data_IF_532004681640
#
_entry.id   IF_532004681640
#
_cell.length_a   1.000
_cell.length_b   1.000
_cell.length_c   1.000
_cell.angle_alpha   90.00
_cell.angle_beta   90.00
_cell.angle_gamma   90.00
#
_symmetry.space_group_name_H-M   'P 1'
#
loop_
_entity.id
_entity.type
_entity.pdbx_description
1 polymer ?
#
# COMPACT_ATOMS: atom_id res chain seq x y z
N UNK A 1 6.04 -3.07 -15.05
CA UNK A 1 4.74 -2.19 -15.31
C UNK A 1 3.44 -2.74 -15.18
N UNK A 2 2.95 -3.40 -16.30
CA UNK A 2 1.71 -3.71 -16.54
C UNK A 2 0.76 -4.48 -15.39
N UNK A 3 1.69 -6.00 -14.67
CA UNK A 3 1.04 -6.92 -14.45
C UNK A 3 1.35 -6.56 -12.49
N UNK A 4 2.12 -5.37 -12.03
CA UNK A 4 2.81 -5.36 -10.84
C UNK A 4 2.14 -4.26 -10.67
N UNK A 5 2.35 -2.80 -10.93
CA UNK A 5 2.20 -1.41 -10.73
C UNK A 5 0.75 -1.03 -10.32
N UNK A 6 0.65 -0.61 -8.97
CA UNK A 6 -0.79 -0.28 -8.54
C UNK A 6 -1.24 -1.41 -7.85
N UNK A 7 -1.50 -2.68 -8.16
CA UNK A 7 -2.18 -3.62 -7.77
C UNK A 7 -2.14 -4.08 -6.42
N UNK A 8 -0.59 -4.17 -6.11
CA UNK A 8 -0.44 -4.67 -4.89
C UNK A 8 -0.73 -4.06 -3.67
N UNK A 9 -0.63 -2.57 -3.92
CA UNK A 9 -0.81 -1.88 -2.69
C UNK A 9 -2.66 -1.40 -2.53
N UNK A 10 -3.12 -1.99 -3.72
CA UNK A 10 -5.01 -1.48 -3.84
C UNK A 10 -5.22 -2.95 -3.35
N UNK A 11 -4.78 -4.25 -3.43
CA UNK A 11 -5.01 -5.33 -2.33
C UNK A 11 -4.92 -5.45 -1.29
N UNK A 12 -3.58 -4.66 -0.37
CA UNK A 12 -3.58 -4.03 0.62
C UNK A 12 -4.77 -2.92 1.04
N UNK A 13 -4.92 -1.87 -0.22
CA UNK A 13 -6.04 -0.97 0.94
C UNK A 13 -7.39 -2.09 0.86
N UNK A 14 -7.48 -2.85 0.14
CA UNK A 14 -9.10 -3.81 0.09
C UNK A 14 -9.27 -4.67 1.86
N UNK A 15 -7.52 -5.03 1.70
CA UNK A 15 -7.59 -5.98 3.06
C UNK A 15 -7.59 -4.87 4.46
N UNK A 16 -7.12 -4.17 4.25
CA UNK A 16 -7.31 -2.67 5.45
C UNK A 16 -9.25 -2.39 5.94
N UNK A 17 -9.46 -2.37 4.40
CA UNK A 17 -11.14 -2.10 5.13
C UNK A 17 -11.86 -3.23 5.38
N UNK A 18 -11.17 -4.78 5.33
CA UNK A 18 -11.64 -6.03 5.91
C UNK A 18 -11.12 -6.22 7.34
N UNK A 19 -9.87 -5.59 7.35
CA UNK A 19 -9.18 -5.94 8.61
C UNK A 19 -9.92 -4.39 9.68
N UNK A 20 -10.32 -3.55 9.60
CA UNK A 20 -11.72 -2.58 9.74
C UNK A 20 -13.14 -3.22 10.47
N UNK A 21 -13.64 -3.80 9.51
CA UNK A 21 -14.56 -4.64 9.60
C UNK A 21 -14.32 -5.72 10.78
N UNK A 22 -13.43 -6.51 10.36
CA UNK A 22 -13.02 -7.21 11.53
C UNK A 22 -12.84 -6.86 12.51
N UNK A 23 -12.71 -5.59 13.19
CA UNK A 23 -12.15 -4.98 14.49
C UNK A 23 -13.49 -4.60 14.69
N UNK A 24 -14.79 -4.29 14.00
CA UNK A 24 -15.78 -3.51 14.57
C UNK A 24 -16.56 -4.92 15.06
N UNK A 25 -16.65 -6.30 14.27
CA UNK A 25 -17.60 -7.00 14.25
C UNK A 25 -17.13 -7.63 15.53
N UNK A 26 -15.96 -8.06 16.14
CA UNK A 26 -15.53 -8.94 17.02
C UNK A 26 -15.84 -7.90 18.06
N UNK A 27 -15.64 -6.66 18.25
CA UNK A 27 -15.31 -5.89 19.54
C UNK A 27 -16.65 -5.53 20.10
N UNK A 28 -17.61 -5.24 19.03
CA UNK A 28 -19.66 -5.02 18.83
C UNK A 28 -20.03 -6.54 20.12
N UNK A 29 -19.60 -7.69 19.14
CA UNK A 29 -19.83 -8.94 20.01
C UNK A 29 -19.49 -8.69 21.25
N UNK A 30 -18.48 -8.37 21.48
CA UNK A 30 -17.49 -8.38 22.96
C UNK A 30 -18.48 -7.25 24.33
N UNK A 31 -18.99 -5.93 23.76
CA UNK A 31 -19.69 -5.33 24.45
C UNK A 31 -18.53 -4.16 24.59
N UNK A 32 -17.05 -4.20 23.52
CA UNK A 32 -16.14 -3.45 23.69
C UNK A 32 -16.38 -2.08 22.58
N UNK A 33 -15.92 -0.83 22.88
CA UNK A 33 -15.99 0.06 21.59
C UNK A 33 -14.79 -0.02 20.46
N UNK A 34 -15.21 -0.51 19.75
CA UNK A 34 -14.67 -0.71 18.32
C UNK A 34 -13.64 0.24 17.62
N UNK A 35 -14.18 1.38 17.98
CA UNK A 35 -13.49 2.49 17.86
C UNK A 35 -12.39 3.32 18.29
N UNK A 36 -12.63 2.75 19.74
CA UNK A 36 -11.51 3.29 20.57
C UNK A 36 -10.39 2.11 20.05
N UNK A 37 -10.91 0.92 20.29
CA UNK A 37 -9.37 -0.13 19.52
C UNK A 37 -9.27 0.41 17.76
N UNK A 38 -10.09 0.40 17.42
CA UNK A 38 -9.43 0.97 15.96
C UNK A 38 -8.85 2.47 15.58
N UNK A 39 -8.93 3.81 16.58
CA UNK A 39 -8.47 4.68 16.29
C UNK A 39 -7.19 4.47 17.52
N UNK A 40 -7.05 3.65 18.35
CA UNK A 40 -5.54 3.82 18.95
C UNK A 40 -4.59 2.99 18.22
N UNK A 41 -5.25 2.09 17.34
CA UNK A 41 -4.35 1.21 16.26
C UNK A 41 -3.74 1.96 15.36
N UNK A 42 -4.94 3.14 14.52
CA UNK A 42 -4.12 4.12 13.95
C UNK A 42 -3.31 5.11 14.43
N UNK A 43 -3.68 5.15 15.59
CA UNK A 43 -2.53 6.35 16.34
C UNK A 43 -1.14 5.26 16.52
N UNK A 44 -1.15 4.34 16.80
CA UNK A 44 0.39 3.38 16.95
C UNK A 44 0.85 3.39 15.41
N UNK A 45 -0.05 3.64 14.24
CA UNK A 45 0.34 2.96 13.09
C UNK A 45 0.83 4.30 12.52
N UNK A 46 0.66 5.81 12.74
CA UNK A 46 0.88 6.46 12.14
C UNK A 46 1.89 7.08 13.06
N UNK A 47 1.91 6.91 14.07
CA UNK A 47 3.54 6.68 14.76
C UNK A 47 4.55 6.09 14.22
N UNK A 48 4.77 4.58 13.91
CA UNK A 48 5.34 3.98 13.24
C UNK A 48 5.54 4.73 11.50
N UNK A 49 4.30 4.68 11.35
CA UNK A 49 4.77 5.73 10.06
C UNK A 49 5.54 6.60 9.83
N UNK A 50 5.03 7.24 10.77
CA UNK A 50 6.20 9.24 11.16
C UNK A 50 7.35 9.01 11.42
N UNK A 51 7.53 7.84 12.25
CA UNK A 51 9.02 7.71 12.45
C UNK A 51 9.34 6.91 10.69
N UNK A 52 9.04 6.24 10.50
CA UNK A 52 9.65 6.00 8.92
C UNK A 52 9.77 6.64 8.16
N UNK A 53 8.51 7.49 7.34
CA UNK A 53 8.96 8.57 6.84
C UNK A 53 9.80 9.94 7.02
N UNK A 54 9.89 10.07 8.24
CA UNK A 54 10.27 11.26 8.44
C UNK A 54 12.46 10.85 8.52
N UNK A 55 12.43 9.76 9.08
CA UNK A 55 13.92 9.55 9.62
C UNK A 55 14.11 7.98 9.01
N UNK A 56 13.41 7.48 7.98
CA UNK A 56 13.99 6.57 7.46
C UNK A 56 13.78 5.96 5.65
N UNK A 57 12.84 6.28 5.40
CA UNK A 57 12.25 6.55 3.85
C UNK A 57 11.17 7.26 3.62
N UNK A 58 11.26 8.26 2.62
CA UNK A 58 9.75 8.83 2.27
C UNK A 58 8.82 7.91 1.71
N UNK A 59 9.37 6.96 1.08
CA UNK A 59 8.09 6.65 -0.06
C UNK A 59 7.06 5.61 0.97
N UNK A 60 7.13 5.98 2.15
CA UNK A 60 5.97 5.25 3.08
C UNK A 60 5.08 5.13 2.69
N UNK A 61 3.71 4.68 3.24
CA UNK A 61 2.83 4.25 2.82
C UNK A 61 1.72 4.06 4.41
N UNK A 62 2.39 3.69 5.44
CA UNK A 62 1.75 4.01 6.79
C UNK A 62 1.14 4.74 7.47
N UNK A 63 1.63 5.96 6.98
CA UNK A 63 1.05 7.27 7.19
C UNK A 63 -0.47 7.44 6.19
N UNK A 64 -0.35 7.15 5.32
CA UNK A 64 -1.64 7.43 4.38
C UNK A 64 -2.72 6.83 4.95
N UNK A 65 -2.46 5.85 5.35
CA UNK A 65 -3.13 4.16 5.48
C UNK A 65 -3.95 4.84 6.87
N UNK A 66 -2.54 5.59 7.84
CA UNK A 66 -3.79 5.65 9.12
C UNK A 66 -4.73 7.05 8.74
N UNK A 67 -3.76 7.91 8.43
CA UNK A 67 -4.80 8.86 8.18
C UNK A 67 -6.37 9.16 7.27
N UNK A 68 -6.20 8.04 6.30
CA UNK A 68 -7.31 8.11 5.21
C UNK A 68 -8.32 7.16 6.41
N UNK A 69 -7.84 5.72 7.27
CA UNK A 69 -8.21 5.21 8.49
C UNK A 69 -8.95 5.92 9.05
N UNK A 70 -8.58 7.18 9.44
CA UNK A 70 -9.41 8.12 10.70
C UNK A 70 -10.57 8.14 9.70
N UNK A 71 -10.97 8.22 8.50
CA UNK A 71 -12.06 8.62 7.66
C UNK A 71 -13.21 7.60 7.72
N UNK A 72 -12.79 6.56 7.74
CA UNK A 72 -13.76 5.08 7.45
C UNK A 72 -14.60 4.75 8.48
N UNK A 73 -14.22 5.54 9.67
CA UNK A 73 -15.47 5.71 10.39
C UNK A 73 -16.69 5.89 10.39
N UNK A 74 -16.79 7.06 9.55
CA UNK A 74 -17.93 7.99 9.35
C UNK A 74 -19.08 6.92 8.13
N UNK A 75 -18.16 6.19 7.38
CA UNK A 75 -19.02 5.07 6.72
C UNK A 75 -19.29 4.30 7.26
N UNK A 76 -19.50 3.91 8.68
CA UNK A 76 -20.09 2.64 9.34
C UNK A 76 -21.37 2.50 9.18
N UNK A 77 -22.25 3.72 9.50
CA UNK A 77 -23.81 3.30 9.13
C UNK A 77 -24.28 3.29 7.61
N UNK A 78 -23.46 3.41 6.65
CA UNK A 78 -23.63 3.44 5.43
C UNK A 78 -24.59 1.83 5.44
N UNK A 79 -25.80 2.33 4.31
CA UNK A 79 -26.12 0.80 3.46
C UNK A 79 -24.83 0.12 2.54
N UNK A 80 -25.43 -1.03 2.52
CA UNK A 80 -24.41 -1.91 1.50
C UNK A 80 -24.29 -1.27 0.12
N UNK A 81 -25.31 -0.46 -0.45
CA UNK A 81 -25.71 0.26 -1.37
C UNK A 81 -24.79 1.33 -1.51
N UNK A 82 -24.88 2.14 -0.22
CA UNK A 82 -24.14 3.35 -0.32
C UNK A 82 -22.31 3.60 -0.10
N UNK A 83 -21.99 2.03 0.51
CA UNK A 83 -20.84 1.57 0.50
C UNK A 83 -20.06 1.91 -0.74
N UNK A 84 -20.43 0.94 -1.82
CA UNK A 84 -20.38 0.46 -2.51
C UNK A 84 -20.59 1.61 -4.00
N UNK A 85 -21.40 2.46 -3.48
CA UNK A 85 -21.71 4.06 -4.35
C UNK A 85 -20.66 4.96 -4.39
N UNK A 86 -20.40 5.08 -3.18
CA UNK A 86 -19.00 6.08 -2.16
C UNK A 86 -17.36 5.39 -2.82
N UNK A 87 -17.53 3.83 -2.44
CA UNK A 87 -16.25 3.05 -2.90
C UNK A 87 -16.09 3.22 -4.80
N UNK A 88 -16.48 3.27 -5.88
CA UNK A 88 -17.22 3.92 -7.05
C UNK A 88 -16.59 5.21 -7.18
N UNK A 89 -17.74 6.02 -6.58
CA UNK A 89 -17.08 7.51 -6.66
C UNK A 89 -15.99 7.86 -6.28
N UNK A 90 -15.14 7.35 -5.41
CA UNK A 90 -13.45 7.95 -4.98
C UNK A 90 -12.39 7.11 -5.83
N UNK A 91 -12.95 5.70 -6.43
CA UNK A 91 -12.33 4.95 -7.79
C UNK A 91 -11.99 5.65 -8.27
N UNK A 92 -13.64 6.63 -9.22
CA UNK A 92 -13.49 7.52 -10.30
C UNK A 92 -13.25 8.59 -10.25
N UNK A 93 -13.31 9.03 -9.08
CA UNK A 93 -12.81 10.52 -9.02
C UNK A 93 -11.60 11.31 -9.86
N UNK A 94 -10.59 10.38 -9.69
CA UNK A 94 -9.34 10.85 -10.30
C UNK A 94 -9.42 10.86 -11.40
N UNK A 95 -10.62 10.93 -12.33
CA UNK A 95 -10.92 11.29 -14.19
C UNK A 95 -11.27 12.53 -14.09
N UNK A 96 -12.64 13.07 -12.79
CA UNK A 96 -12.98 14.09 -12.48
C UNK A 96 -11.72 15.31 -12.44
N UNK A 97 -11.29 14.97 -11.21
CA UNK A 97 -10.15 15.54 -10.30
C UNK A 97 -8.76 15.94 -11.83
N UNK A 98 -8.65 14.79 -12.22
CA UNK A 98 -7.27 15.79 -13.66
C UNK A 98 -8.39 16.01 -14.48
N UNK A 99 -9.34 15.68 -15.22
CA UNK A 99 -10.33 16.90 -16.11
C UNK A 99 -10.03 18.43 -15.24
N UNK A 100 -10.86 18.29 -13.96
CA UNK A 100 -10.58 20.19 -13.53
C UNK A 100 -8.64 20.54 -13.89
N UNK A 101 -7.97 19.77 -13.07
CA UNK A 101 -6.52 20.04 -12.99
C UNK A 101 -5.42 20.44 -15.04
N UNK A 102 -6.52 19.47 -15.44
CA UNK A 102 -5.89 19.87 -17.07
C UNK A 102 -6.44 21.20 -17.56
N UNK A 103 -7.36 21.77 -16.82
CA UNK A 103 -8.12 22.98 -17.28
C UNK A 103 -6.88 23.80 -16.80
N UNK A 104 -7.06 23.75 -15.27
CA UNK A 104 -6.96 24.94 -14.21
C UNK A 104 -4.77 25.20 -14.16
N UNK A 105 -4.15 24.18 -15.05
CA UNK A 105 -2.74 23.83 -15.15
C UNK A 105 -1.85 23.86 -13.75
N UNK A 106 -2.91 23.05 -12.98
CA UNK A 106 -2.45 23.04 -11.52
C UNK A 106 -2.65 21.60 -10.92
N UNK A 107 -1.51 21.16 -10.05
CA UNK A 107 -1.76 19.85 -8.91
C UNK A 107 -1.80 20.31 -7.57
N UNK A 108 -2.65 19.44 -6.94
CA UNK A 108 -3.01 19.38 -5.34
C UNK A 108 -1.80 19.16 -4.53
N UNK A 109 -1.04 18.60 -5.05
CA UNK A 109 0.43 18.59 -4.44
C UNK A 109 1.80 19.93 -5.01
N UNK A 110 0.74 20.11 -5.78
CA UNK A 110 2.21 21.67 -5.89
C UNK A 110 2.97 22.63 -5.19
N UNK A 111 1.93 22.92 -4.24
CA UNK A 111 2.80 24.32 -3.14
C UNK A 111 3.27 23.10 -2.21
N UNK A 112 3.22 21.82 -2.07
CA UNK A 112 4.05 21.10 -1.00
C UNK A 112 5.59 20.72 -2.01
N UNK A 113 5.30 20.47 -3.57
CA UNK A 113 6.69 20.45 -3.86
C UNK A 113 7.40 21.32 -4.47
N UNK A 114 7.05 22.88 -4.20
CA UNK A 114 7.63 24.42 -4.93
C UNK A 114 8.09 24.38 -2.99
N UNK A 115 7.85 24.55 -2.10
CA UNK A 115 8.02 24.55 -0.64
C UNK A 115 9.24 23.81 -0.99
N UNK A 116 9.09 22.52 -0.42
CA UNK A 116 10.72 21.10 -0.83
C UNK A 116 12.02 21.68 -1.49
N UNK A 117 11.36 22.19 -2.51
CA UNK A 117 12.36 22.67 -3.70
C UNK A 117 13.20 23.78 -3.48
N UNK A 118 12.27 24.77 -2.64
CA UNK A 118 13.09 26.01 -2.06
C UNK A 118 13.45 25.89 -0.85
N UNK A 119 13.11 25.02 -0.12
CA UNK A 119 13.96 25.06 0.99
C UNK A 119 15.77 23.61 0.63
N UNK A 120 15.25 23.04 -0.14
CA UNK A 120 16.54 21.74 -0.52
C UNK A 120 17.50 23.03 -1.63
N UNK A 121 17.11 23.99 -2.36
CA UNK A 121 17.87 24.96 -2.72
C UNK A 121 18.72 25.16 -2.04
N UNK A 122 18.05 25.97 -0.81
CA UNK A 122 19.35 26.33 0.27
C UNK A 122 20.50 25.43 0.96
N UNK A 123 19.76 24.42 0.62
CA UNK A 123 20.83 22.69 0.80
C UNK A 123 22.00 22.60 -0.26
N UNK A 124 22.29 23.11 -1.22
CA UNK A 124 22.36 22.51 -2.67
C UNK A 124 22.33 21.79 -3.61
N UNK A 125 20.75 21.31 -3.13
CA UNK A 125 19.63 20.48 -3.95
C UNK A 125 19.20 21.46 -4.70
N UNK A 126 19.38 21.16 -6.32
CA UNK A 126 18.59 22.10 -7.32
C UNK A 126 18.09 21.12 -7.95
N UNK A 127 16.92 21.84 -8.61
CA UNK A 127 16.05 20.98 -9.70
C UNK A 127 15.50 19.79 -9.41
N UNK A 128 15.77 18.72 -10.63
CA UNK A 128 15.41 17.42 -9.97
C UNK A 128 16.93 16.27 -9.17
N UNK A 129 17.56 17.54 -8.92
CA UNK A 129 19.12 16.25 -8.19
C UNK A 129 18.65 15.88 -7.24
N UNK A 130 17.08 16.36 -6.50
CA UNK A 130 16.64 15.52 -5.02
C UNK A 130 16.67 14.14 -5.63
N UNK A 131 16.12 13.61 -6.58
CA UNK A 131 15.67 12.43 -7.12
C UNK A 131 17.31 11.42 -7.39
N UNK A 132 18.06 11.48 -7.11
CA UNK A 132 19.52 11.15 -7.11
C UNK A 132 20.61 11.74 -6.06
N UNK A 133 19.84 12.37 -5.09
CA UNK A 133 21.12 13.20 -4.50
C UNK A 133 21.50 12.03 -3.17
N UNK A 134 20.47 10.93 -2.85
CA UNK A 134 20.89 9.91 -1.89
C UNK A 134 21.48 8.39 -2.37
N UNK A 135 21.94 8.77 -4.11
CA UNK A 135 22.72 7.61 -4.65
C UNK A 135 23.95 8.35 -4.68
N UNK A 136 24.59 9.44 -4.87
CA UNK A 136 25.67 10.12 -5.43
C UNK A 136 26.75 8.96 -4.18
N UNK A 137 28.00 9.07 -5.21
CA UNK A 137 29.09 8.71 -4.51
C UNK A 137 29.64 10.02 -3.30
N UNK A 138 29.52 9.44 -2.08
CA UNK A 138 30.03 10.27 -0.99
C UNK A 138 28.97 10.74 0.21
N UNK A 139 27.45 10.68 -0.49
CA UNK A 139 26.86 10.73 0.67
C UNK A 139 26.84 10.18 1.82
N UNK A 140 26.97 10.61 2.92
CA UNK A 140 26.59 9.91 3.88
C UNK A 140 25.60 10.44 4.96
N UNK A 141 25.80 10.49 6.52
CA UNK A 141 24.96 10.44 7.27
C UNK A 141 24.26 12.33 7.06
N UNK A 142 25.00 13.01 6.56
CA UNK A 142 24.58 14.15 6.18
C UNK A 142 23.99 14.98 5.62
N UNK A 143 24.37 14.38 4.26
CA UNK A 143 23.32 14.38 3.14
C UNK A 143 21.88 13.44 3.24
N UNK A 144 22.04 13.02 3.72
CA UNK A 144 20.98 12.11 4.65
C UNK A 144 20.07 12.72 5.40
N UNK A 145 20.75 13.13 6.14
CA UNK A 145 19.61 14.27 7.35
C UNK A 145 19.31 15.25 6.42
N UNK A 146 20.04 15.66 5.58
CA UNK A 146 19.70 16.90 5.05
C UNK A 146 18.10 16.79 3.85
N UNK A 147 18.26 15.35 3.08
CA UNK A 147 17.18 15.30 2.67
C UNK A 147 16.20 14.57 3.33
N UNK A 148 16.29 14.20 4.18
CA UNK A 148 14.61 14.02 5.31
C UNK A 148 14.38 15.11 5.96
N UNK A 149 14.54 16.08 6.18
CA UNK A 149 14.13 17.89 5.90
C UNK A 149 12.64 17.62 5.12
N UNK A 150 13.21 17.36 4.06
CA UNK A 150 11.98 17.86 2.64
C UNK A 150 11.07 16.72 1.91
N UNK A 151 11.67 15.44 2.24
CA UNK A 151 11.51 14.49 1.41
C UNK A 151 10.19 14.14 1.48
N UNK A 152 9.55 13.90 2.90
CA UNK A 152 8.45 13.59 3.27
C UNK A 152 6.87 14.39 2.35
N UNK A 153 7.49 15.66 2.14
CA UNK A 153 6.94 16.74 1.03
C UNK A 153 7.22 16.08 0.15
N UNK A 154 7.77 15.56 -0.99
CA UNK A 154 8.13 15.16 -2.29
C UNK A 154 6.96 13.72 -2.11
N UNK A 155 7.20 13.22 -1.08
CA UNK A 155 6.36 11.85 -1.08
C UNK A 155 4.83 12.49 -0.86
N UNK A 156 4.29 13.49 0.03
CA UNK A 156 2.55 13.99 -0.11
C UNK A 156 2.49 14.88 -1.14
N UNK A 157 3.32 15.26 -2.23
CA UNK A 157 3.18 16.06 -3.15
C UNK A 157 2.40 15.00 -3.99
N UNK A 158 3.72 13.41 -3.92
CA UNK A 158 3.42 12.80 -5.32
C UNK A 158 2.14 11.86 -4.99
N UNK A 159 1.78 11.79 -3.32
CA UNK A 159 0.36 10.94 -3.23
C UNK A 159 -0.75 12.21 -3.83
N UNK A 160 -1.04 13.57 -3.58
CA UNK A 160 -1.82 14.02 -3.92
C UNK A 160 -1.88 14.20 -5.18
N UNK A 161 -1.08 14.60 -6.49
CA UNK A 161 -0.61 14.50 -7.30
C UNK A 161 -1.30 13.23 -8.48
N UNK A 162 -0.53 12.20 -7.79
CA UNK A 162 -1.10 10.66 -8.38
C UNK A 162 -2.67 10.26 -7.77
N UNK A 163 -3.66 11.00 -7.64
CA UNK A 163 -4.67 10.86 -6.64
C UNK A 163 -5.38 9.86 -5.84
N UNK A 164 -3.99 9.09 -4.80
CA UNK A 164 -3.89 8.27 -3.85
C UNK A 164 -5.01 8.14 -3.08
N UNK A 165 -5.30 9.46 -2.60
CA UNK A 165 -6.11 9.87 -1.08
C UNK A 165 -7.22 9.24 -1.59
N UNK A 166 -7.65 9.07 -2.78
CA UNK A 166 -9.35 9.10 -3.29
C UNK A 166 -9.45 7.28 -3.41
N UNK A 167 -8.39 7.08 -4.47
CA UNK A 167 -8.25 6.15 -4.85
C UNK A 167 -8.25 4.72 -3.35
N UNK A 168 -7.27 5.20 -2.35
CA UNK A 168 -6.78 4.35 -1.00
C UNK A 168 -8.38 4.06 -0.03
N UNK A 169 -9.28 5.34 -0.36
CA UNK A 169 -10.40 5.10 0.56
C UNK A 169 -11.28 4.53 -0.33
N UNK A 170 -11.37 4.63 -1.47
CA UNK A 170 -12.41 3.65 -2.31
C UNK A 170 -12.07 2.32 -2.34
N UNK A 171 -10.56 2.07 -1.98
CA UNK A 171 -11.04 0.45 -1.82
C UNK A 171 -10.50 0.25 -0.39
N UNK A 172 -10.64 0.68 0.46
CA UNK A 172 -10.55 0.96 1.65
C UNK A 172 -12.35 0.32 2.22
N UNK A 173 -12.90 1.49 1.43
CA UNK A 173 -14.82 0.85 1.45
C UNK A 173 -15.18 0.04 0.91
N UNK A 174 -14.46 -0.59 0.03
CA UNK A 174 -14.57 -1.90 -1.00
C UNK A 174 -14.96 -3.06 -0.26
N UNK A 175 -13.69 -2.64 0.22
CA UNK A 175 -12.83 -3.93 1.73
C UNK A 175 -13.79 -3.95 2.91
N UNK A 176 -14.22 -2.84 3.38
CA UNK A 176 -15.22 -2.76 4.18
C UNK A 176 -16.39 -3.39 4.28
N UNK A 177 -17.04 -3.45 2.93
CA UNK A 177 -18.12 -3.53 2.06
C UNK A 177 -18.06 -5.42 2.34
N UNK A 178 -16.81 -5.95 1.64
CA UNK A 178 -16.61 -7.50 1.43
C UNK A 178 -16.36 -7.93 3.25
N UNK A 179 -15.59 -7.22 3.83
CA UNK A 179 -15.64 -8.05 5.62
C UNK A 179 -16.53 -7.74 6.07
N UNK A 180 -17.83 -6.62 5.79
CA UNK A 180 -18.84 -6.17 6.88
C UNK A 180 -19.83 -7.77 6.53
N UNK A 181 -20.37 -8.16 5.30
CA UNK A 181 -20.61 -9.10 4.44
C UNK A 181 -20.32 -10.50 4.77
N UNK A 182 -19.12 -10.60 5.29
CA UNK A 182 -18.57 -11.84 5.84
C UNK A 182 -18.01 -12.94 4.55
N UNK A 183 -17.81 -11.90 3.45
CA UNK A 183 -17.26 -13.09 1.76
C UNK A 183 -16.33 -13.24 2.04
N UNK A 184 -15.39 -13.10 2.32
CA UNK A 184 -14.22 -13.64 2.85
C UNK A 184 -13.67 -15.00 3.58
N UNK A 185 -15.39 -15.04 4.59
CA UNK A 185 -15.58 -16.46 5.45
C UNK A 185 -16.02 -17.68 4.32
N UNK A 186 -17.39 -16.87 3.94
CA UNK A 186 -18.08 -17.67 2.91
C UNK A 186 -17.94 -17.46 1.09
N UNK A 187 -16.46 -17.99 0.93
CA UNK A 187 -15.95 -17.88 -0.50
C UNK A 187 -16.82 -19.03 -1.47
N UNK A 188 -17.63 -19.77 -1.38
CA UNK A 188 -18.13 -20.99 -1.68
C UNK A 188 -19.38 -20.40 -2.25
N UNK A 189 -19.86 -19.66 -1.48
CA UNK A 189 -21.35 -19.04 -2.06
C UNK A 189 -20.97 -17.67 -2.99
N UNK A 190 -19.82 -17.49 -3.01
CA UNK A 190 -19.79 -15.70 -3.78
C UNK A 190 -18.89 -16.88 -5.05
N UNK A 191 -18.48 -17.86 -5.38
CA UNK A 191 -17.79 -18.39 -6.58
C UNK A 191 -17.91 -17.98 -7.96
N UNK A 192 -19.33 -17.28 -7.87
CA UNK A 192 -20.00 -16.83 -9.20
C UNK A 192 -19.54 -15.30 -9.25
N UNK A 193 -19.58 -14.72 -7.90
CA UNK A 193 -18.98 -13.63 -8.16
C UNK A 193 -17.51 -13.15 -8.52
N UNK A 194 -16.81 -14.35 -7.62
CA UNK A 194 -15.41 -14.38 -8.20
C UNK A 194 -15.03 -14.60 -9.39
N UNK A 195 -15.35 -15.52 -9.91
CA UNK A 195 -15.49 -16.12 -11.70
C UNK A 195 -15.92 -14.83 -12.43
N UNK A 196 -16.80 -13.91 -12.12
CA UNK A 196 -17.26 -12.53 -13.30
C UNK A 196 -16.22 -11.71 -12.98
N UNK A 197 -15.29 -11.94 -11.49
CA UNK A 197 -14.39 -10.45 -11.29
C UNK A 197 -13.28 -10.92 -11.52
N UNK A 198 -13.01 -12.11 -11.93
CA UNK A 198 -11.53 -12.87 -12.44
C UNK A 198 -11.85 -11.97 -13.86
N UNK A 199 -12.81 -12.75 -14.99
CA UNK A 199 -13.16 -12.92 -16.09
C UNK A 199 -12.84 -11.09 -16.86
N UNK A 200 -13.97 -10.44 -15.55
CA UNK A 200 -14.13 -9.10 -16.49
C UNK A 200 -12.63 -8.16 -15.74
N UNK A 201 -11.96 -9.08 -14.45
CA UNK A 201 -11.07 -8.04 -14.11
C UNK A 201 -9.74 -8.25 -14.84
N UNK A 202 -9.72 -9.44 -15.87
CA UNK A 202 -8.60 -9.22 -16.77
C UNK A 202 -9.33 -8.86 -18.20
N UNK A 203 -10.60 -9.03 -18.62
CA UNK A 203 -11.25 -8.24 -19.67
C UNK A 203 -11.25 -6.92 -19.87
N UNK A 204 -10.97 -6.69 -18.57
CA UNK A 204 -11.14 -4.70 -18.56
C UNK A 204 -9.54 -4.86 -17.87
N UNK A 205 -9.08 -5.08 -17.38
CA UNK A 205 -7.86 -4.94 -16.70
C UNK A 205 -6.33 -4.62 -17.47
N UNK A 206 -6.42 -5.88 -18.39
CA UNK A 206 -5.36 -6.11 -19.23
C UNK A 206 -5.21 -5.30 -20.31
N UNK A 207 -6.27 -4.56 -21.23
CA UNK A 207 -5.69 -3.86 -22.02
C UNK A 207 -5.43 -2.87 -21.54
N UNK A 208 -6.12 -2.01 -20.44
CA UNK A 208 -6.16 -0.69 -19.69
C UNK A 208 -4.81 -0.85 -19.09
N UNK A 209 -4.29 -1.69 -18.44
CA UNK A 209 -2.84 -1.72 -17.85
C UNK A 209 -1.61 -1.55 -19.09
N UNK A 210 -1.89 -2.21 -19.95
CA UNK A 210 -1.36 -2.08 -20.77
C UNK A 210 -1.30 -0.16 -21.74
N UNK A 211 -2.38 -0.18 -22.05
CA UNK A 211 -2.48 1.06 -22.37
C UNK A 211 -1.71 2.19 -20.98
N UNK A 212 -2.00 2.14 -19.96
CA UNK A 212 -1.07 2.47 -18.80
C UNK A 212 0.49 2.78 -18.77
N UNK A 213 0.81 1.57 -18.99
CA UNK A 213 2.72 1.16 -19.52
C UNK A 213 2.73 1.68 -20.76
N UNK A 214 2.16 2.43 -21.54
CA UNK A 214 2.47 3.16 -23.09
C UNK A 214 2.70 4.45 -22.78
N UNK A 215 1.44 5.01 -21.75
CA UNK A 215 1.07 6.44 -21.76
C UNK A 215 2.24 6.97 -19.85
N UNK A 216 3.09 5.63 -19.16
CA UNK A 216 4.27 6.14 -18.67
C UNK A 216 5.36 6.31 -18.97
N UNK A 217 5.62 5.75 -20.21
CA UNK A 217 7.00 6.16 -21.03
C UNK A 217 7.06 7.56 -21.86
N UNK A 218 8.23 7.92 -21.46
CA UNK A 218 8.16 9.72 -22.53
C UNK A 218 7.50 10.82 -21.57
N UNK A 219 7.46 10.65 -20.26
CA UNK A 219 6.59 11.87 -19.63
C UNK A 219 5.79 12.42 -20.14
N UNK A 220 4.54 11.77 -21.05
CA UNK A 220 3.29 11.64 -21.68
C UNK A 220 2.17 11.50 -20.28
N UNK A 221 2.61 11.13 -19.22
CA UNK A 221 1.90 10.80 -17.97
C UNK A 221 1.34 12.43 -17.24
N UNK A 222 2.15 13.54 -17.86
CA UNK A 222 1.80 14.85 -16.92
C UNK A 222 0.42 15.55 -17.67
N UNK A 223 -0.21 15.66 -16.50
CA UNK A 223 -2.01 15.68 -16.36
C UNK A 223 -2.34 16.88 -16.77
N UNK A 224 -0.62 17.92 -17.65
CA UNK A 224 -1.18 19.11 -18.04
C UNK A 224 -1.57 19.16 -19.49
N UNK A 225 -1.56 17.91 -20.36
CA UNK A 225 -1.93 17.31 -21.37
C UNK A 225 -3.14 16.29 -21.67
N UNK A 226 -3.40 16.07 -23.32
CA UNK A 226 -4.62 15.39 -23.46
C UNK A 226 -4.22 13.78 -22.54
N UNK A 227 -3.02 13.55 -23.39
CA UNK A 227 -2.29 11.98 -23.08
C UNK A 227 -2.72 11.93 -21.40
N UNK A 228 -2.31 13.17 -20.62
CA UNK A 228 -2.52 12.56 -19.09
C UNK A 228 -3.40 12.33 -18.30
N UNK A 229 -4.96 12.54 -19.44
CA UNK A 229 -6.41 12.07 -19.21
C UNK A 229 -6.56 10.58 -19.53
N UNK A 230 -5.79 10.27 -21.01
CA UNK A 230 -5.64 9.12 -21.33
C UNK A 230 -5.25 7.77 -19.95
N UNK A 231 -4.12 8.26 -19.87
CA UNK A 231 -3.15 7.84 -18.26
C UNK A 231 -3.99 7.70 -17.37
N UNK A 232 -5.03 8.74 -17.15
CA UNK A 232 -5.77 8.34 -15.89
C UNK A 232 -6.65 7.37 -15.76
N UNK A 233 -7.47 7.71 -16.98
CA UNK A 233 -8.57 6.84 -17.43
C UNK A 233 -8.28 5.19 -17.61
N UNK A 234 -6.87 4.80 -18.23
CA UNK A 234 -6.29 3.47 -17.83
C UNK A 234 -5.26 3.22 -16.92
N UNK A 235 -5.29 3.98 -15.67
CA UNK A 235 -4.96 3.58 -14.28
C UNK A 235 -6.24 3.24 -13.67
N UNK A 236 -7.44 3.90 -14.22
CA UNK A 236 -8.56 3.63 -13.02
C UNK A 236 -8.88 2.39 -13.64
N UNK A 237 -9.09 1.92 -14.73
CA UNK A 237 -9.97 0.83 -15.58
C UNK A 237 -8.95 -0.35 -15.48
N UNK A 238 -7.57 -0.20 -15.54
CA UNK A 238 -6.55 -1.00 -15.22
C UNK A 238 -6.11 -1.57 -14.19
N UNK A 239 -5.75 -0.69 -12.49
CA UNK A 239 -5.41 -1.43 -11.56
C UNK A 239 -6.62 -1.89 -11.01
N UNK A 240 -7.27 -1.17 -10.89
CA UNK A 240 -8.51 -1.09 -9.86
C UNK A 240 -8.99 -3.02 -10.33
N UNK A 241 -9.72 -3.40 -11.16
CA UNK A 241 -10.28 -4.29 -11.82
C UNK A 241 -9.19 -5.67 -11.96
N UNK A 242 -7.74 -5.49 -12.34
CA UNK A 242 -6.91 -6.53 -12.30
C UNK A 242 -6.41 -6.81 -11.21
N UNK A 243 -7.15 -5.62 -10.00
CA UNK A 243 -6.23 -6.02 -8.55
C UNK A 243 -7.60 -6.83 -8.24
N UNK A 244 -8.40 -6.68 -8.55
CA UNK A 244 -9.56 -8.21 -8.05
C UNK A 244 -10.07 -9.41 -8.72
N UNK A 245 -9.18 -9.31 -10.18
CA UNK A 245 -8.84 -10.60 -10.81
C UNK A 245 -8.10 -11.16 -9.86
N UNK A 246 -6.11 -10.43 -9.36
CA UNK A 246 -5.82 -11.64 -9.01
C UNK A 246 -6.09 -11.70 -7.36
N UNK A 247 -7.14 -11.03 -6.59
CA UNK A 247 -8.05 -11.32 -5.37
C UNK A 247 -8.78 -12.77 -5.71
N UNK A 248 -9.85 -12.15 -6.94
CA UNK A 248 -10.56 -13.33 -7.12
C UNK A 248 -9.83 -14.97 -7.68
N UNK A 249 -8.73 -14.98 -8.23
CA UNK A 249 -7.93 -16.00 -8.94
C UNK A 249 -7.70 -16.55 -7.66
N UNK A 250 -6.87 -16.21 -6.34
CA UNK A 250 -6.58 -16.48 -5.26
C UNK A 250 -7.53 -17.03 -4.51
N UNK A 251 -8.46 -16.54 -4.37
CA UNK A 251 -9.65 -17.34 -3.77
C UNK A 251 -10.65 -18.68 -4.60
N UNK A 252 -10.07 -18.23 -5.61
CA UNK A 252 -10.87 -19.49 -6.87
C UNK A 252 -9.97 -20.70 -6.20
N UNK A 253 -8.73 -20.28 -6.32
CA UNK A 253 -7.75 -21.55 -6.35
C UNK A 253 -8.16 -22.21 -5.17
N UNK A 254 -8.03 -21.11 -3.66
CA UNK A 254 -8.32 -21.66 -2.48
C UNK A 254 -9.47 -22.27 -2.08
N UNK A 255 -10.57 -22.10 -2.96
CA UNK A 255 -12.16 -22.81 -2.88
C UNK A 255 -12.02 -24.33 -3.85
N UNK A 256 -11.29 -24.38 -5.02
CA UNK A 256 -10.64 -25.69 -5.95
C UNK A 256 -10.10 -26.56 -4.61
N UNK A 257 -8.67 -25.97 -3.85
CA UNK A 257 -8.14 -26.86 -2.93
C UNK A 257 -8.54 -26.91 -1.57
N UNK A 258 -10.00 -27.06 -1.51
CA UNK A 258 -10.88 -27.59 -0.10
C UNK A 258 -9.87 -26.77 1.15
N UNK A 259 -9.37 -25.34 0.83
CA UNK A 259 -8.52 -25.02 2.41
C UNK A 259 -7.04 -25.63 2.38
N UNK A 260 -6.56 -26.18 1.76
CA UNK A 260 -5.25 -27.25 1.96
C UNK A 260 -4.74 -26.82 0.66
N UNK A 261 -4.08 -26.17 0.36
CA UNK A 261 -3.81 -25.11 -1.16
C UNK A 261 -2.14 -24.87 -0.75
N UNK A 262 -1.17 -24.92 -1.81
CA UNK A 262 0.29 -24.40 -1.72
C UNK A 262 0.46 -23.25 -0.97
N UNK A 263 -0.50 -21.96 -2.04
CA UNK A 263 -0.38 -21.12 -0.78
C UNK A 263 -0.37 -20.76 0.65
N UNK A 264 -0.44 -21.78 1.20
CA UNK A 264 -0.28 -22.04 2.84
C UNK A 264 1.17 -21.69 2.80
N UNK A 265 2.00 -21.60 1.96
CA UNK A 265 3.71 -21.16 1.95
C UNK A 265 3.79 -19.64 2.43
N UNK A 266 3.13 -18.87 1.74
CA UNK A 266 2.86 -17.55 1.97
C UNK A 266 1.94 -16.94 3.39
N UNK A 267 1.56 -17.99 4.12
CA UNK A 267 0.62 -17.65 5.03
C UNK A 267 1.46 -16.92 6.31
N UNK A 268 2.71 -17.51 6.75
CA UNK A 268 3.74 -16.91 7.33
C UNK A 268 4.11 -15.50 7.08
N UNK A 269 4.38 -14.93 5.69
CA UNK A 269 5.06 -14.06 5.30
C UNK A 269 3.82 -12.65 5.13
N UNK A 270 2.36 -13.23 5.22
CA UNK A 270 1.51 -12.22 4.85
C UNK A 270 1.13 -12.30 6.30
N UNK A 271 1.07 -13.00 7.55
CA UNK A 271 0.85 -12.30 8.73
C UNK A 271 2.09 -11.56 9.33
N UNK A 272 3.25 -11.49 9.02
CA UNK A 272 4.34 -10.85 9.24
C UNK A 272 4.48 -9.59 8.08
N UNK A 273 3.71 -8.95 7.54
CA UNK A 273 3.25 -8.26 7.04
C UNK A 273 3.85 -6.62 7.08
N UNK A 274 3.89 -5.89 8.04
CA UNK A 274 4.57 -4.41 9.04
C UNK A 274 5.72 -5.06 9.22
N UNK A 275 6.39 -6.27 9.72
CA UNK A 275 7.68 -6.45 9.87
C UNK A 275 8.93 -6.32 8.71
N UNK A 276 8.04 -7.50 7.42
CA UNK A 276 8.08 -7.84 6.13
C UNK A 276 8.54 -6.35 5.69
N UNK A 277 7.48 -5.45 5.52
CA UNK A 277 7.23 -4.19 5.10
C UNK A 277 8.69 -2.92 5.33
N UNK A 278 8.95 -3.04 6.33
CA UNK A 278 10.05 -2.35 7.22
C UNK A 278 11.41 -3.13 6.40
N UNK A 279 11.43 -4.32 6.84
CA UNK A 279 12.63 -5.28 6.41
C UNK A 279 13.01 -5.07 4.72
N UNK A 280 11.88 -4.59 4.18
CA UNK A 280 12.07 -4.65 2.44
C UNK A 280 12.61 -2.62 2.53
N UNK A 281 12.47 -1.64 3.19
CA UNK A 281 12.86 -0.85 3.75
C UNK A 281 14.40 -0.68 3.99
N UNK A 282 15.22 -1.37 4.92
CA UNK A 282 15.69 -1.22 5.25
C UNK A 282 17.69 -2.22 4.28
N UNK A 283 16.68 -3.39 3.84
CA UNK A 283 17.28 -3.86 2.37
C UNK A 283 17.74 -2.81 1.53
N UNK A 284 16.86 -2.44 1.02
CA UNK A 284 16.41 -2.03 -0.52
C UNK A 284 17.61 -0.73 0.20
N UNK A 285 17.78 0.06 1.04
CA UNK A 285 18.82 0.93 1.81
C UNK A 285 20.04 0.32 1.84
N UNK A 286 19.93 -0.52 2.36
CA UNK A 286 21.65 -1.52 2.55
C UNK A 286 21.70 -1.28 1.15
N UNK A 287 21.40 -2.26 0.32
CA UNK A 287 21.69 -2.30 -1.10
C UNK A 287 22.13 -1.13 -1.90
N UNK A 288 20.82 -0.14 -2.10
CA UNK A 288 21.23 0.59 -3.36
C UNK A 288 21.65 1.87 -2.98
N UNK A 289 21.52 2.52 -1.54
CA UNK A 289 21.74 3.66 -1.32
C UNK A 289 23.34 3.95 -0.64
N UNK A 290 24.00 5.06 -1.04
CA UNK A 290 25.30 4.87 -1.12
C UNK A 290 25.79 5.18 0.34
N UNK A 291 24.94 4.93 1.78
CA UNK A 291 24.86 4.80 3.08
C UNK A 291 25.65 3.24 3.05
N UNK A 292 24.75 2.28 1.60
CA UNK A 292 25.20 1.15 2.12
C UNK A 292 25.61 0.76 1.02
N UNK A 293 25.84 -0.50 0.06
CA UNK A 293 26.52 -0.65 -1.02
C UNK A 293 26.75 0.22 -2.28
N UNK A 294 25.82 0.89 -1.91
CA UNK A 294 25.48 2.02 -3.38
C UNK A 294 25.31 1.28 -4.52
N UNK A 295 24.56 0.53 -4.65
CA UNK A 295 24.64 -0.18 -6.11
C UNK A 295 23.10 0.60 -7.09
N UNK A 296 22.64 1.44 -6.59
CA UNK A 296 21.46 1.89 -7.08
C UNK A 296 22.07 2.83 -8.35
N UNK A 297 23.60 3.28 -8.40
CA UNK A 297 23.94 3.83 -9.84
C UNK A 297 24.20 2.98 -10.71
N UNK A 298 24.69 2.17 -10.06
CA UNK A 298 25.23 0.92 -11.62
C UNK A 298 24.08 -0.20 -11.85
N UNK A 299 23.15 -0.59 -11.21
CA UNK A 299 21.85 -1.26 -11.33
C UNK A 299 20.84 -1.03 -12.73
N UNK A 300 20.86 -1.29 -13.70
CA UNK A 300 20.04 -0.94 -14.84
C UNK A 300 18.77 -1.99 -14.06
N UNK A 301 17.74 -1.62 -14.75
CA UNK A 301 16.50 -2.00 -14.02
C UNK A 301 16.12 -3.50 -14.47
N UNK A 302 16.98 -4.36 -14.89
CA UNK A 302 16.95 -5.56 -15.33
C UNK A 302 17.26 -6.24 -14.20
N UNK A 303 18.11 -5.95 -13.23
CA UNK A 303 19.02 -6.53 -11.96
C UNK A 303 17.92 -6.62 -10.69
N UNK A 304 17.01 -5.53 -11.16
CA UNK A 304 16.42 -5.05 -10.00
C UNK A 304 15.30 -6.70 -9.57
N UNK A 305 14.32 -6.69 -10.49
CA UNK A 305 13.85 -7.98 -10.74
C UNK A 305 14.29 -9.50 -9.93
N UNK A 306 15.36 -9.60 -10.41
CA UNK A 306 15.92 -10.79 -9.27
C UNK A 306 16.41 -10.62 -7.98
N UNK A 307 16.64 -9.39 -7.49
CA UNK A 307 16.74 -8.96 -6.39
C UNK A 307 15.67 -8.98 -5.42
N UNK A 308 14.58 -8.36 -5.92
CA UNK A 308 13.06 -8.09 -5.26
C UNK A 308 12.58 -10.17 -5.28
N UNK A 309 12.54 -10.85 -6.20
CA UNK A 309 12.64 -12.53 -5.92
C UNK A 309 13.30 -12.81 -4.90
N UNK A 310 14.65 -12.63 -4.73
CA UNK A 310 15.51 -12.98 -3.55
C UNK A 310 15.26 -12.64 -2.30
N UNK A 311 15.27 -11.23 -2.42
CA UNK A 311 14.41 -10.74 -1.05
C UNK A 311 13.04 -11.05 -0.58
N UNK A 312 12.44 -11.60 -1.50
CA UNK A 312 10.64 -11.88 -0.89
C UNK A 312 11.06 -13.32 -1.00
N UNK A 313 11.72 -13.99 -1.33
CA UNK A 313 11.88 -15.78 -1.00
C UNK A 313 12.44 -15.46 0.36
N UNK A 314 13.82 -14.61 0.95
CA UNK A 314 13.76 -14.41 2.17
C UNK A 314 13.37 -14.39 3.20
N UNK A 315 12.70 -13.62 2.58
CA UNK A 315 11.89 -13.41 3.73
C UNK A 315 10.71 -14.33 4.39
N UNK A 316 9.63 -14.82 2.91
CA UNK A 316 9.30 -16.03 3.21
C UNK A 316 10.00 -17.36 4.05
N UNK A 317 11.13 -17.67 3.85
CA UNK A 317 12.00 -18.12 4.78
C UNK A 317 11.98 -17.73 6.01
N UNK A 318 12.39 -16.60 6.48
CA UNK A 318 12.46 -15.74 7.21
C UNK A 318 11.36 -15.95 8.52
N UNK A 319 10.04 -15.18 7.49
CA UNK A 319 8.85 -15.76 8.04
C UNK A 319 8.37 -16.66 8.71
N UNK A 320 8.81 -17.87 8.06
CA UNK A 320 8.32 -19.09 8.07
C UNK A 320 9.49 -19.74 9.26
N UNK A 321 10.80 -19.77 9.18
CA UNK A 321 11.30 -19.99 10.76
C UNK A 321 10.79 -19.24 11.45
N UNK A 322 10.56 -17.76 12.20
CA UNK A 322 10.40 -16.88 12.97
C UNK A 322 8.65 -17.69 13.94
N UNK A 323 7.89 -17.94 12.64
CA UNK A 323 6.72 -18.55 13.46
C UNK A 323 6.75 -20.04 13.96
N UNK A 324 8.13 -20.71 13.63
CA UNK A 324 8.26 -21.69 14.12
C UNK A 324 8.32 -21.40 16.35
N UNK A 325 9.02 -20.56 16.73
CA UNK A 325 9.18 -20.08 18.17
C UNK A 325 8.18 -18.62 18.56
N UNK A 326 7.42 -18.23 17.81
CA UNK A 326 7.03 -17.23 17.98
C UNK A 326 5.64 -17.02 17.63
N UNK A 327 4.39 -16.46 18.44
CA UNK A 327 3.43 -16.20 17.63
C UNK A 327 2.63 -15.37 16.93
N UNK A 328 3.63 -13.77 17.03
CA UNK A 328 3.49 -12.77 16.71
C UNK A 328 4.56 -12.12 15.54
N UNK A 329 4.31 -11.69 14.33
CA UNK A 329 6.10 -11.18 13.81
C UNK A 329 6.47 -10.26 14.64
N UNK A 330 7.87 -9.67 14.69
CA UNK A 330 8.23 -8.57 16.04
C UNK A 330 7.75 -7.61 15.94
N UNK A 331 7.21 -6.46 14.67
CA UNK A 331 6.84 -5.35 15.11
C UNK A 331 5.29 -5.45 15.39
N UNK A 332 4.68 -6.07 14.61
CA UNK A 332 3.16 -6.94 14.76
C UNK A 332 2.35 -7.19 16.67
N UNK A 333 3.72 -7.55 16.93
CA UNK A 333 4.17 -7.57 18.35
C UNK A 333 3.93 -6.46 19.30
N UNK A 334 4.53 -5.83 18.85
CA UNK A 334 4.13 -4.10 19.28
C UNK A 334 3.48 -3.21 19.33
N UNK A 335 3.21 -3.43 18.06
CA UNK A 335 2.04 -2.74 17.44
C UNK A 335 0.23 -3.86 18.22
N UNK A 336 0.53 -4.64 18.43
CA UNK A 336 -0.78 -5.09 18.99
C UNK A 336 -0.58 -5.04 20.44
N UNK A 337 0.46 -5.05 21.31
CA UNK A 337 0.87 -4.84 22.49
C UNK A 337 0.55 -3.37 22.81
N UNK A 338 0.49 -1.98 22.42
CA UNK A 338 0.35 -0.63 22.07
C UNK A 338 -1.00 -0.32 21.29
N UNK A 339 -1.37 -1.35 20.49
CA UNK A 339 -2.89 -1.40 20.65
C UNK A 339 -4.21 -1.90 21.38
N UNK A 340 -3.68 -2.54 22.09
CA UNK A 340 -5.01 -3.41 23.27
C UNK A 340 -4.51 -2.82 24.75
N UNK A 341 -3.11 -2.01 24.49
CA UNK A 341 -2.51 -1.80 26.07
C UNK A 341 -2.04 -2.76 27.15
N UNK A 342 -1.92 -3.98 26.40
CA UNK A 342 -1.88 -5.48 27.27
C UNK A 342 -0.17 -5.90 27.07
N UNK A 343 0.29 -6.13 27.86
CA UNK A 343 1.55 -7.39 27.78
C UNK A 343 1.36 -8.49 26.89
N UNK A 344 1.59 -8.56 25.93
CA UNK A 344 1.59 -10.00 25.05
C UNK A 344 2.43 -11.04 24.61
N UNK A 345 2.25 -12.53 25.44
CA UNK A 345 3.55 -13.14 25.10
C UNK A 345 3.50 -13.50 23.90
N UNK A 346 5.40 -13.14 23.72
CA UNK A 346 6.08 -13.47 22.31
C UNK A 346 6.14 -14.90 21.24
N UNK A 347 7.07 -15.48 22.93
CA UNK A 347 7.24 -17.07 22.58
C UNK A 347 5.70 -18.09 23.01
N UNK A 348 5.88 -18.84 21.27
CA UNK A 348 4.69 -19.62 21.63
C UNK A 348 4.60 -20.65 22.66
N UNK A 349 3.55 -20.56 23.39
CA UNK A 349 3.70 -21.49 24.69
C UNK A 349 3.39 -23.14 23.80
N UNK A 350 4.51 -23.66 24.14
CA UNK A 350 4.41 -25.05 24.01
C UNK A 350 3.32 -25.91 24.79
N UNK A 351 2.56 -26.38 24.19
CA UNK A 351 1.62 -27.25 24.86
C UNK A 351 2.07 -28.71 24.80
N UNK A 352 3.05 -29.17 26.11
CA UNK A 352 3.41 -30.21 25.96
C UNK A 352 2.37 -31.27 25.90
N UNK A 353 2.44 -31.83 24.63
CA UNK A 353 1.60 -33.15 24.36
C UNK A 353 1.73 -34.47 25.35
#
# INVERSE_FOLDING_TARGET
MVFIEGKFYSIFSLLFGIGFSIILIRNEARGINPLKIFYRRLGVLLFIGATHILFIWEGDILVLYALIGLVLPLFRKCSNKNLLLWAALFLLSPILIDTIRLGLQWGPGDSLQHFAEGWDAKNGIAGEAWRTYLFKEGSGWHEWRTYQETAYLYRFSFLLNNNRIPKVLGMFLLGFYVGRNSMYVNLVQHRNLLKKLLLWGFVIGLPFSMAMAYFEGDEKSIYKNAWGMADTISYAFGVVPLSLAYVAFICLVWIKAKGVSWLNVFAPVGRMALTNYLMQTMISLALFYSLGLGLGQDFGLVYLFPIAIATYILQVLYSTIWFRYFEYGPLEWIWRQLTYGKRLALKTSIKKQ
#
